data_IF_751608054470
#
_entry.id   IF_751608054470
#
_cell.length_a   1.000
_cell.length_b   1.000
_cell.length_c   1.000
_cell.angle_alpha   90.00
_cell.angle_beta   90.00
_cell.angle_gamma   90.00
#
_symmetry.space_group_name_H-M   'P 1'
#
loop_
_entity.id
_entity.type
_entity.pdbx_description
1 polymer ?
#
# COMPACT_ATOMS: atom_id res chain seq x y z
N UNK A 1 -8.93 30.65 17.05
CA UNK A 1 -8.16 30.84 15.87
C UNK A 1 -8.38 31.68 14.91
N UNK A 2 -7.45 32.25 14.41
CA UNK A 2 -7.77 32.90 13.01
C UNK A 2 -8.39 32.25 12.10
N UNK A 3 -9.04 32.60 11.13
CA UNK A 3 -9.95 31.54 10.03
C UNK A 3 -8.77 31.71 8.93
N UNK A 4 -7.31 32.61 9.14
CA UNK A 4 -6.56 32.42 8.30
C UNK A 4 -6.03 31.01 7.81
N UNK A 5 -5.45 30.56 6.47
CA UNK A 5 -5.07 29.26 6.16
C UNK A 5 -3.90 29.09 6.42
N UNK A 6 -3.48 27.94 7.12
CA UNK A 6 -1.97 27.79 8.10
C UNK A 6 -1.50 26.88 6.73
N UNK A 7 -0.50 27.37 6.64
CA UNK A 7 0.81 26.57 4.92
C UNK A 7 1.93 25.95 6.41
N UNK A 8 1.98 24.98 6.06
CA UNK A 8 3.49 24.13 5.94
C UNK A 8 4.00 23.56 4.43
N UNK A 9 5.61 23.25 4.78
CA UNK A 9 6.28 22.61 3.94
C UNK A 9 6.66 23.67 2.94
N UNK A 10 7.93 22.70 2.39
CA UNK A 10 8.49 23.47 1.39
C UNK A 10 7.42 24.36 0.13
N UNK A 11 8.19 25.56 -0.75
CA UNK A 11 7.31 25.71 -1.89
C UNK A 11 6.77 24.57 -3.19
N UNK A 12 7.94 23.60 -2.47
CA UNK A 12 7.92 22.29 -3.65
C UNK A 12 6.60 21.24 -3.49
N UNK A 13 6.81 21.54 -2.12
CA UNK A 13 5.41 20.46 -1.55
C UNK A 13 5.04 21.22 -0.42
N UNK A 14 3.77 21.87 -0.31
CA UNK A 14 3.02 22.58 0.40
C UNK A 14 1.76 21.96 0.65
N UNK A 15 1.30 22.08 2.06
CA UNK A 15 0.18 21.55 2.55
C UNK A 15 -0.69 23.09 3.10
N UNK A 16 -1.88 23.08 2.73
CA UNK A 16 -2.67 24.39 3.35
C UNK A 16 -3.98 23.73 3.91
N UNK A 17 -4.06 23.73 5.01
CA UNK A 17 -5.32 23.63 6.29
C UNK A 17 -5.75 24.53 6.62
N UNK A 18 -7.11 24.68 5.91
CA UNK A 18 -8.21 25.76 5.88
C UNK A 18 -9.46 25.58 6.90
N UNK A 19 -8.96 26.37 8.22
CA UNK A 19 -9.73 26.07 9.53
C UNK A 19 -11.32 26.22 9.33
N UNK A 20 -11.90 26.68 8.59
CA UNK A 20 -13.11 27.10 8.42
C UNK A 20 -14.21 25.76 7.72
N UNK A 21 -13.33 24.91 6.97
CA UNK A 21 -13.64 23.91 6.51
C UNK A 21 -13.24 22.66 6.68
N UNK A 22 -12.19 22.78 7.88
CA UNK A 22 -11.16 21.74 8.52
C UNK A 22 -10.80 21.06 7.26
N UNK A 23 -10.34 21.51 6.13
CA UNK A 23 -9.58 20.68 5.17
C UNK A 23 -8.26 21.08 4.83
N UNK A 24 -7.49 19.44 4.66
CA UNK A 24 -6.03 19.62 4.21
C UNK A 24 -6.14 19.35 3.17
N UNK A 25 -5.78 20.68 2.28
CA UNK A 25 -5.06 20.45 1.18
C UNK A 25 -4.03 20.00 0.51
N UNK A 26 -3.67 19.34 0.22
CA UNK A 26 -2.28 18.18 -0.47
C UNK A 26 -2.26 18.70 -2.09
N UNK A 27 -2.64 19.44 -3.01
CA UNK A 27 -2.89 19.25 -4.09
C UNK A 27 -1.92 20.42 -4.43
N UNK A 28 -1.31 20.47 -3.58
CA UNK A 28 -0.67 22.16 -4.31
C UNK A 28 -1.09 23.67 -4.73
N UNK A 29 -1.87 23.82 -5.19
CA UNK A 29 -3.16 24.29 -6.01
C UNK A 29 -3.30 24.12 -7.02
N UNK A 30 -3.32 22.82 -7.55
CA UNK A 30 -3.81 22.49 -8.37
C UNK A 30 -5.57 22.60 -8.92
N UNK A 31 -5.91 22.74 -10.21
CA UNK A 31 -7.14 22.89 -10.81
C UNK A 31 -8.02 21.54 -10.87
N UNK A 32 -7.21 20.52 -10.89
CA UNK A 32 -8.16 19.49 -10.90
C UNK A 32 -8.04 19.16 -9.22
N UNK A 33 -9.23 18.57 -8.38
CA UNK A 33 -8.77 17.92 -7.03
C UNK A 33 -10.30 17.33 -6.51
N UNK A 34 -10.00 16.14 -6.04
CA UNK A 34 -10.71 14.97 -5.24
C UNK A 34 -10.55 15.98 -3.83
N UNK A 35 -11.85 15.78 -2.98
CA UNK A 35 -11.56 16.45 -1.68
C UNK A 35 -12.57 14.65 -0.98
N UNK A 36 -12.26 13.96 0.08
CA UNK A 36 -12.82 12.88 0.85
C UNK A 36 -12.50 13.52 1.87
N UNK A 37 -13.36 12.50 2.97
CA UNK A 37 -13.24 12.82 4.51
C UNK A 37 -11.95 12.07 5.08
N UNK A 38 -11.68 12.19 5.92
CA UNK A 38 -10.51 11.14 6.63
C UNK A 38 -11.33 10.38 7.61
N UNK A 39 -11.11 9.34 8.23
CA UNK A 39 -11.68 8.72 9.32
C UNK A 39 -10.98 8.25 10.47
N UNK A 40 -9.79 8.54 10.75
CA UNK A 40 -9.44 8.51 11.89
C UNK A 40 -8.48 10.04 12.06
N UNK A 41 -7.75 10.03 13.55
CA UNK A 41 -7.36 11.43 13.82
C UNK A 41 -8.32 12.99 14.09
N UNK A 42 -8.33 13.77 13.89
CA UNK A 42 -8.82 14.79 14.03
C UNK A 42 -10.77 14.63 13.52
N UNK A 43 -11.59 14.31 14.36
CA UNK A 43 -13.15 14.18 13.88
C UNK A 43 -13.39 15.18 13.04
N UNK A 44 -14.26 15.22 11.92
CA UNK A 44 -14.39 16.17 10.56
C UNK A 44 -13.49 16.60 9.67
N UNK A 45 -12.59 16.06 9.83
CA UNK A 45 -11.42 16.85 8.80
C UNK A 45 -11.83 15.99 7.25
N UNK A 46 -10.72 16.66 6.70
CA UNK A 46 -11.07 16.10 4.84
C UNK A 46 -9.20 16.58 4.43
N UNK A 47 -9.23 15.47 3.40
CA UNK A 47 -8.05 15.69 2.27
C UNK A 47 -8.69 16.32 1.14
N UNK A 48 -7.42 16.98 0.80
CA UNK A 48 -7.91 17.27 -1.21
C UNK A 48 -6.65 16.84 -1.55
N UNK A 49 -6.57 16.35 -2.81
CA UNK A 49 -5.94 15.58 -3.72
C UNK A 49 -5.48 16.20 -4.94
N UNK A 50 -4.49 16.06 -5.78
CA UNK A 50 -4.76 16.41 -7.20
C UNK A 50 -4.41 14.67 -8.01
N UNK A 51 -5.55 14.27 -8.57
CA UNK A 51 -5.61 13.11 -9.38
C UNK A 51 -4.64 12.72 -10.03
N UNK A 52 -3.70 13.59 -10.98
CA UNK A 52 -2.50 13.39 -12.01
C UNK A 52 -1.41 13.14 -11.48
N UNK A 53 -1.48 13.65 -10.22
CA UNK A 53 -0.55 13.68 -9.31
C UNK A 53 -0.13 12.80 -8.22
N UNK A 54 -1.36 11.84 -8.22
CA UNK A 54 -1.76 10.50 -7.40
C UNK A 54 -1.45 9.19 -7.55
N UNK A 55 -1.18 8.24 -7.09
CA UNK A 55 -1.01 7.14 -7.21
C UNK A 55 -1.79 5.96 -6.36
N UNK A 56 -2.48 5.00 -6.91
CA UNK A 56 -2.78 3.71 -5.99
C UNK A 56 -1.73 2.76 -5.77
N UNK A 57 -1.05 2.59 -4.72
CA UNK A 57 0.14 1.56 -4.34
C UNK A 57 -1.05 0.55 -3.50
N UNK A 58 -1.06 -0.65 -4.56
CA UNK A 58 -1.18 -2.43 -4.13
C UNK A 58 -0.36 -3.02 -3.56
N UNK A 59 -0.48 -3.30 -2.36
CA UNK A 59 0.91 -4.21 -2.00
C UNK A 59 0.67 -5.28 -1.60
N UNK A 60 0.95 -6.23 -2.56
CA UNK A 60 1.23 -7.64 -1.79
C UNK A 60 0.06 -8.45 -1.95
N UNK A 61 -1.12 -7.88 -3.22
CA UNK A 61 -2.57 -8.75 -3.50
C UNK A 61 -2.09 -9.98 -3.59
N UNK A 62 -1.05 -10.83 -3.57
CA UNK A 62 -0.94 -11.96 -3.87
C UNK A 62 -1.09 -13.21 -3.54
N UNK A 63 -1.13 -14.36 -4.78
CA UNK A 63 -1.27 -15.84 -4.08
C UNK A 63 -1.05 -15.97 -2.86
N UNK A 64 0.13 -16.03 -3.09
CA UNK A 64 1.16 -16.06 -1.62
C UNK A 64 0.09 -15.64 -0.48
N UNK A 65 0.12 -14.28 -0.29
CA UNK A 65 -0.79 -14.22 1.06
C UNK A 65 -2.05 -14.63 1.37
N UNK A 66 -2.98 -14.54 -0.45
CA UNK A 66 -4.44 -14.83 0.10
C UNK A 66 -4.83 -15.67 -0.14
N UNK A 67 -4.21 -16.91 -1.08
CA UNK A 67 -4.82 -18.66 -1.14
C UNK A 67 -4.60 -19.69 0.14
N UNK A 68 -5.70 -19.68 0.61
CA UNK A 68 -5.10 -20.96 1.60
C UNK A 68 -5.04 -22.04 1.85
N UNK A 69 -4.48 -22.18 0.32
CA UNK A 69 -3.26 -22.97 0.14
C UNK A 69 -1.95 -22.69 0.68
N UNK A 70 -1.26 -21.74 0.67
CA UNK A 70 -0.26 -20.92 0.94
C UNK A 70 -0.35 -20.54 2.48
N UNK A 71 -1.76 -19.41 2.96
CA UNK A 71 -1.69 -18.42 4.15
C UNK A 71 -2.57 -18.37 4.31
N UNK A 72 -3.10 -18.43 5.66
CA UNK A 72 -5.03 -18.07 6.26
C UNK A 72 -4.38 -16.85 6.98
N UNK A 73 -5.29 -15.62 5.77
CA UNK A 73 -5.19 -13.65 6.17
C UNK A 73 -6.56 -13.65 5.44
N UNK A 74 -7.53 -13.81 6.49
CA UNK A 74 -8.59 -13.12 6.60
C UNK A 74 -8.97 -12.40 6.90
N UNK A 75 -8.24 -11.00 7.14
CA UNK A 75 -7.94 -9.70 7.20
C UNK A 75 -7.99 -9.22 6.11
N UNK A 76 -7.15 -9.80 5.18
CA UNK A 76 -6.90 -9.22 3.65
C UNK A 76 -7.82 -10.01 2.66
N UNK A 77 -8.17 -11.24 3.18
CA UNK A 77 -9.30 -11.52 1.81
C UNK A 77 -10.93 -10.36 2.15
N UNK A 78 -11.00 -10.11 3.51
CA UNK A 78 -12.09 -8.77 3.71
C UNK A 78 -11.73 -7.84 3.38
N UNK A 79 -10.10 -7.61 2.29
CA UNK A 79 -9.93 -6.18 1.68
C UNK A 79 -10.15 -6.26 0.43
N UNK A 80 -10.21 -7.60 -0.36
CA UNK A 80 -10.30 -7.99 -1.59
C UNK A 80 -11.15 -6.83 -2.14
N UNK A 81 -13.04 -7.17 -1.47
CA UNK A 81 -13.97 -6.24 -2.68
C UNK A 81 -13.66 -4.65 -2.44
N UNK A 82 -13.54 -4.23 -1.25
CA UNK A 82 -13.29 -2.37 -0.94
C UNK A 82 -12.19 -2.40 -2.20
N UNK A 83 -10.73 -2.85 -2.02
CA UNK A 83 -9.79 -2.72 -3.10
C UNK A 83 -10.06 -2.75 -4.40
N UNK A 84 -11.17 -3.59 -5.03
CA UNK A 84 -11.08 -4.07 -6.50
C UNK A 84 -12.28 -2.46 -6.57
N UNK A 85 -13.35 -1.64 -5.76
CA UNK A 85 -14.10 -0.69 -5.76
C UNK A 85 -12.67 0.55 -5.75
N UNK A 86 -11.90 0.57 -5.12
CA UNK A 86 -10.71 1.85 -5.28
C UNK A 86 -10.37 1.70 -6.56
N UNK A 87 -9.90 0.52 -6.96
CA UNK A 87 -9.15 0.37 -8.54
C UNK A 87 -10.11 1.04 -9.50
N UNK A 88 -11.56 0.45 -9.78
CA UNK A 88 -11.92 0.78 -10.74
C UNK A 88 -12.23 2.38 -10.58
N UNK A 89 -12.62 3.10 -9.39
CA UNK A 89 -12.54 4.79 -8.91
C UNK A 89 -11.37 5.47 -9.39
N UNK A 90 -10.38 4.50 -9.08
CA UNK A 90 -9.05 5.15 -9.69
C UNK A 90 -9.11 5.55 -11.14
N UNK A 91 -9.56 4.19 -11.61
CA UNK A 91 -9.57 4.75 -12.79
C UNK A 91 -10.54 5.89 -13.46
N UNK A 92 -11.80 6.01 -12.93
CA UNK A 92 -12.45 6.60 -13.53
C UNK A 92 -12.25 7.97 -13.09
N UNK A 93 -11.59 8.53 -12.27
CA UNK A 93 -10.89 9.55 -11.82
C UNK A 93 -9.37 10.13 -12.19
N UNK A 94 -9.06 9.33 -13.04
CA UNK A 94 -7.37 9.78 -13.59
C UNK A 94 -6.23 9.23 -12.63
N UNK A 95 -6.59 8.59 -11.56
CA UNK A 95 -5.16 8.34 -10.41
C UNK A 95 -4.65 6.99 -10.89
N UNK A 96 -3.44 6.70 -11.17
CA UNK A 96 -2.47 6.18 -11.61
C UNK A 96 -2.55 4.74 -10.68
N UNK A 97 -2.79 3.63 -11.00
CA UNK A 97 -2.36 2.13 -10.36
C UNK A 97 -1.42 1.43 -10.67
N UNK A 98 -0.75 1.38 -9.63
CA UNK A 98 0.66 0.55 -9.29
C UNK A 98 0.14 -0.65 -8.59
N UNK A 99 1.17 -1.57 -9.08
CA UNK A 99 1.00 -3.18 -8.23
C UNK A 99 2.26 -2.92 -7.68
N UNK A 100 2.56 -2.87 -6.19
CA UNK A 100 4.01 -3.43 -5.48
C UNK A 100 3.77 -4.81 -5.35
N UNK A 101 4.09 -5.46 -5.93
CA UNK A 101 4.44 -6.75 -5.32
C UNK A 101 5.73 -7.75 -5.10
N UNK A 102 5.66 -8.39 -4.25
CA UNK A 102 7.10 -9.45 -4.35
C UNK A 102 7.61 -10.00 -5.44
N UNK A 103 8.35 -9.70 -6.18
CA UNK A 103 8.79 -10.80 -7.44
C UNK A 103 10.58 -10.77 -7.23
N UNK A 104 10.67 -12.12 -6.22
CA UNK A 104 12.16 -12.07 -6.68
C UNK A 104 13.06 -12.48 -7.64
N UNK A 105 13.91 -12.51 -7.99
CA UNK A 105 15.38 -13.03 -8.91
C UNK A 105 16.33 -13.98 -7.94
N UNK A 106 17.11 -14.53 -8.40
CA UNK A 106 18.13 -15.22 -7.96
C UNK A 106 18.88 -14.35 -7.43
N UNK A 107 19.19 -13.00 -7.77
CA UNK A 107 20.47 -12.37 -7.66
C UNK A 107 20.04 -11.29 -6.61
N UNK A 108 18.55 -10.98 -6.15
CA UNK A 108 18.06 -10.66 -5.47
C UNK A 108 18.24 -12.01 -3.94
N UNK A 109 18.16 -12.94 -3.89
CA UNK A 109 18.40 -13.65 -3.15
C UNK A 109 20.00 -13.99 -2.70
N UNK A 110 20.59 -13.82 -3.76
CA UNK A 110 22.18 -13.33 -3.29
C UNK A 110 22.59 -12.06 -2.37
N UNK A 111 21.66 -11.29 -2.36
CA UNK A 111 21.48 -9.98 -1.92
C UNK A 111 20.56 -9.67 -0.38
N UNK A 112 19.63 -10.48 -0.41
CA UNK A 112 18.58 -10.06 0.18
C UNK A 112 19.15 -10.36 1.94
N UNK A 113 18.99 -9.29 3.23
CA UNK A 113 19.49 -9.58 4.33
C UNK A 113 19.05 -10.82 5.20
N UNK A 114 19.74 -10.75 5.73
CA UNK A 114 19.78 -12.30 6.93
C UNK A 114 18.13 -11.59 7.90
N UNK A 115 18.03 -10.32 8.31
CA UNK A 115 16.47 -10.16 9.04
C UNK A 115 15.49 -10.35 8.23
N UNK A 116 15.46 -9.82 6.59
CA UNK A 116 14.04 -9.75 6.26
C UNK A 116 14.14 -11.25 5.85
N UNK A 117 15.22 -11.98 5.22
CA UNK A 117 14.68 -13.81 5.44
C UNK A 117 14.09 -14.55 6.75
N UNK A 118 14.41 -14.03 7.83
CA UNK A 118 14.09 -14.49 9.07
C UNK A 118 12.86 -14.31 9.40
N UNK A 119 12.34 -13.13 8.93
CA UNK A 119 10.70 -13.07 9.03
C UNK A 119 9.84 -14.40 8.19
N UNK A 120 10.75 -15.13 7.08
CA UNK A 120 9.38 -16.27 6.66
C UNK A 120 9.87 -16.85 6.74
N UNK A 121 11.05 -17.50 8.00
CA UNK A 121 11.61 -18.25 8.16
C UNK A 121 11.38 -18.82 10.14
N UNK A 122 10.53 -17.99 10.16
CA UNK A 122 9.66 -18.45 11.44
C UNK A 122 9.24 -20.20 11.83
N UNK A 123 8.26 -20.54 11.14
CA UNK A 123 7.70 -22.06 11.41
C UNK A 123 9.24 -22.95 11.44
N UNK A 124 10.50 -22.75 10.53
CA UNK A 124 11.49 -23.60 10.86
C UNK A 124 12.27 -24.01 12.14
N UNK A 125 11.61 -22.89 13.31
CA UNK A 125 12.37 -23.07 14.56
C UNK A 125 11.01 -23.15 15.47
N UNK A 126 9.94 -23.28 15.32
CA UNK A 126 8.91 -23.37 16.16
C UNK A 126 8.38 -25.10 15.93
N UNK A 127 8.19 -25.94 17.31
CA UNK A 127 8.36 -27.00 17.31
C UNK A 127 6.76 -27.40 16.10
N UNK A 128 7.21 -28.61 15.26
CA UNK A 128 6.11 -29.27 14.25
C UNK A 128 4.39 -29.08 15.20
N UNK A 129 4.16 -29.37 16.02
CA UNK A 129 2.84 -29.58 17.02
C UNK A 129 1.86 -28.50 17.00
N UNK A 130 2.37 -27.60 16.01
CA UNK A 130 1.03 -26.43 16.17
C UNK A 130 0.81 -26.05 14.84
N UNK A 131 1.10 -26.36 13.69
CA UNK A 131 0.78 -26.26 12.25
C UNK A 131 1.74 -27.42 11.63
N UNK A 132 1.02 -27.32 10.31
CA UNK A 132 1.69 -28.00 9.08
C UNK A 132 2.98 -27.31 8.53
N UNK A 133 3.97 -27.91 8.32
CA UNK A 133 5.09 -26.80 8.08
C UNK A 133 4.65 -26.56 6.33
N UNK A 134 4.04 -25.89 5.92
CA UNK A 134 3.84 -24.88 4.70
C UNK A 134 5.09 -24.73 3.48
N UNK A 135 5.95 -23.97 4.31
CA UNK A 135 7.33 -24.05 3.57
C UNK A 135 8.52 -23.38 4.44
N UNK A 136 9.30 -23.03 3.95
CA UNK A 136 10.44 -23.08 4.49
C UNK A 136 11.55 -21.97 4.35
N UNK A 137 11.11 -20.94 3.64
CA UNK A 137 11.27 -19.76 3.41
C UNK A 137 11.40 -19.09 2.14
N UNK A 138 11.73 -17.86 1.88
CA UNK A 138 12.11 -17.27 0.79
C UNK A 138 12.86 -17.73 -0.49
N UNK A 139 12.18 -17.92 -1.81
CA UNK A 139 12.86 -18.85 -2.70
C UNK A 139 12.84 -20.33 -2.61
N UNK A 140 12.04 -21.01 -1.45
CA UNK A 140 11.88 -22.32 -1.14
C UNK A 140 10.99 -22.69 -2.56
N UNK A 141 10.81 -23.95 -2.41
CA UNK A 141 9.71 -24.71 -3.86
C UNK A 141 8.70 -25.26 -3.12
N UNK A 142 7.83 -24.56 -3.72
CA UNK A 142 6.07 -24.64 -3.07
C UNK A 142 5.69 -26.14 -3.66
N UNK A 143 6.57 -26.84 -4.85
CA UNK A 143 5.53 -27.58 -5.41
C UNK A 143 5.29 -27.65 -6.85
N UNK A 144 5.51 -28.67 -7.86
CA UNK A 144 5.07 -27.86 -9.52
C UNK A 144 4.18 -27.08 -9.90
N UNK A 145 3.05 -26.88 -9.02
CA UNK A 145 2.28 -25.98 -9.77
C UNK A 145 2.07 -24.42 -8.96
N UNK A 146 3.07 -24.47 -8.56
CA UNK A 146 2.94 -23.23 -7.25
C UNK A 146 4.46 -22.50 -7.46
N UNK A 147 5.32 -22.89 -7.63
CA UNK A 147 7.20 -22.69 -7.84
C UNK A 147 7.48 -22.07 -6.75
N UNK A 148 8.21 -20.96 -6.64
CA UNK A 148 9.65 -21.02 -5.63
C UNK A 148 8.71 -19.74 -5.29
N UNK A 149 9.11 -19.50 -3.66
CA UNK A 149 8.18 -18.64 -2.87
C UNK A 149 8.26 -17.31 -3.10
N UNK A 150 7.81 -16.50 -3.63
CA UNK A 150 7.54 -15.24 -4.05
C UNK A 150 8.99 -14.65 -5.39
N UNK A 151 8.77 -15.87 -6.08
CA UNK A 151 9.58 -15.47 -7.41
C UNK A 151 9.10 -14.95 -8.14
N UNK A 152 9.79 -14.40 -9.10
CA UNK A 152 8.73 -13.29 -10.31
C UNK A 152 7.89 -14.53 -11.37
N UNK A 153 6.81 -14.50 -12.23
CA UNK A 153 6.74 -15.11 -12.86
C UNK A 153 6.50 -16.61 -12.55
N UNK A 154 5.61 -16.92 -11.02
CA UNK A 154 5.70 -17.89 -10.32
C UNK A 154 3.91 -17.52 -9.86
N UNK A 155 3.37 -18.65 -10.13
CA UNK A 155 2.25 -18.68 -9.42
C UNK A 155 1.72 -18.00 -7.94
N UNK A 156 2.48 -18.38 -7.20
CA UNK A 156 2.66 -17.93 -5.83
C UNK A 156 2.74 -16.56 -5.81
N UNK A 157 3.55 -15.87 -6.66
CA UNK A 157 3.62 -14.50 -6.89
C UNK A 157 2.44 -14.38 -7.72
N UNK A 158 1.94 -14.21 -8.32
CA UNK A 158 0.76 -13.87 -9.44
C UNK A 158 -0.32 -13.06 -8.56
N UNK A 159 -1.22 -11.86 -9.28
CA UNK A 159 -2.08 -11.43 -8.50
C UNK A 159 -3.26 -12.57 -8.06
N UNK A 160 -3.96 -12.12 -7.17
CA UNK A 160 -5.11 -13.07 -6.65
C UNK A 160 -6.42 -12.83 -7.48
N UNK A 161 -6.85 -13.87 -7.64
CA UNK A 161 -7.74 -14.77 -8.94
C UNK A 161 -8.93 -13.40 -8.87
N UNK A 162 -9.10 -12.80 -7.41
CA UNK A 162 -10.61 -12.47 -7.66
C UNK A 162 -10.13 -10.49 -7.83
N UNK A 163 -8.96 -10.28 -7.98
CA UNK A 163 -8.72 -8.98 -8.45
C UNK A 163 -7.96 -8.81 -9.68
N UNK A 164 -8.33 -9.64 -10.95
CA UNK A 164 -7.85 -9.97 -11.96
C UNK A 164 -8.36 -9.21 -12.92
N UNK A 165 -10.14 -9.26 -12.31
CA UNK A 165 -11.27 -8.83 -13.25
C UNK A 165 -11.07 -7.20 -13.01
N UNK A 166 -10.12 -6.55 -12.02
CA UNK A 166 -9.82 -5.28 -12.06
C UNK A 166 -8.78 -4.79 -12.67
N UNK A 167 -7.88 -5.05 -13.16
CA UNK A 167 -6.57 -4.92 -14.11
C UNK A 167 -6.91 -4.41 -14.96
N UNK A 168 -6.16 -3.28 -15.46
CA UNK A 168 -6.12 -2.88 -16.53
C UNK A 168 -4.66 -2.61 -17.62
N UNK A 169 -4.43 -2.90 -18.66
CA UNK A 169 -3.44 -2.69 -19.47
C UNK A 169 -2.42 -1.25 -19.02
N UNK A 170 -3.08 -0.16 -18.53
CA UNK A 170 -2.54 0.68 -18.13
C UNK A 170 -1.73 1.02 -16.93
N UNK A 171 -2.48 0.05 -15.96
CA UNK A 171 -1.61 -0.60 -14.57
C UNK A 171 -0.32 -0.68 -14.84
N UNK A 172 0.19 0.17 -13.71
CA UNK A 172 1.79 0.27 -13.52
C UNK A 172 2.65 -1.10 -12.62
N UNK A 173 3.33 -2.57 -13.26
CA UNK A 173 3.80 -3.18 -12.38
C UNK A 173 5.09 -3.13 -11.82
N UNK A 174 5.29 -3.27 -10.45
CA UNK A 174 7.00 -3.54 -10.02
C UNK A 174 6.69 -4.57 -8.99
N UNK A 175 8.15 -4.58 -9.12
CA UNK A 175 8.66 -5.86 -8.18
C UNK A 175 9.34 -5.05 -7.05
N UNK A 176 9.22 -5.72 -5.66
CA UNK A 176 9.95 -5.79 -4.72
C UNK A 176 10.67 -6.73 -3.89
N UNK A 177 11.51 -6.45 -3.65
CA UNK A 177 12.57 -7.71 -2.98
C UNK A 177 12.76 -7.96 -1.67
N UNK A 178 12.12 -6.76 -0.90
CA UNK A 178 12.14 -6.33 0.47
C UNK A 178 10.51 -6.15 1.28
N UNK A 179 10.48 -5.72 2.54
CA UNK A 179 9.51 -5.84 3.12
C UNK A 179 8.22 -4.39 2.37
N UNK A 180 9.69 -3.42 2.02
CA UNK A 180 8.97 -1.99 1.66
C UNK A 180 9.55 -1.64 0.72
N UNK A 181 8.64 -1.56 -0.25
CA UNK A 181 9.05 -1.16 -2.04
C UNK A 181 10.09 0.14 -2.39
N UNK A 182 10.04 0.80 -1.29
CA UNK A 182 10.88 2.37 -1.13
C UNK A 182 12.13 2.38 -0.26
N UNK A 183 12.52 1.36 0.17
CA UNK A 183 13.65 0.94 0.87
C UNK A 183 15.19 1.41 0.35
N UNK A 184 15.04 1.97 -0.65
CA UNK A 184 15.90 3.15 -1.27
C UNK A 184 16.05 3.40 -2.85
N UNK A 185 16.02 4.57 -3.46
CA UNK A 185 16.11 5.55 -4.79
C UNK A 185 16.10 4.02 -5.68
N UNK A 186 17.12 3.11 -5.88
CA UNK A 186 17.63 2.45 -6.95
C UNK A 186 16.00 1.13 -7.70
N UNK A 187 14.90 1.32 -6.37
CA UNK A 187 13.74 0.29 -6.26
C UNK A 187 13.14 1.04 -7.87
N UNK A 188 12.13 0.01 -8.39
CA UNK A 188 11.39 0.05 -9.26
C UNK A 188 10.47 0.91 -9.38
N UNK A 189 9.77 1.16 -7.87
CA UNK A 189 8.26 1.47 -7.31
C UNK A 189 9.28 3.24 -7.35
N UNK A 190 10.10 3.88 -6.37
CA UNK A 190 10.60 4.81 -6.67
C UNK A 190 10.74 5.61 -7.90
N UNK A 191 11.83 4.76 -9.07
CA UNK A 191 12.32 5.39 -10.15
C UNK A 191 10.47 5.56 -10.83
N UNK A 192 9.77 4.56 -10.61
CA UNK A 192 8.40 4.30 -11.68
C UNK A 192 7.56 6.37 -10.72
N UNK A 193 7.41 6.11 -9.59
CA UNK A 193 6.64 7.76 -8.84
C UNK A 193 7.64 8.87 -9.10
N UNK A 194 8.38 8.72 -9.37
CA UNK A 194 9.64 9.96 -9.84
C UNK A 194 9.08 10.31 -11.30
N UNK A 195 9.22 9.44 -12.12
CA UNK A 195 9.32 9.66 -13.33
C UNK A 195 7.83 9.90 -13.91
N UNK A 196 6.09 9.34 -13.27
CA UNK A 196 5.00 9.62 -13.26
C UNK A 196 4.91 10.84 -12.46
N UNK A 197 5.66 11.87 -11.94
CA UNK A 197 5.51 13.16 -11.52
C UNK A 197 4.39 12.84 -10.08
N UNK A 198 4.65 11.65 -9.84
CA UNK A 198 3.31 11.89 -8.31
C UNK A 198 4.07 12.52 -6.92
N UNK A 199 3.07 13.18 -6.35
CA UNK A 199 2.99 13.52 -5.33
C UNK A 199 2.63 13.25 -3.96
N UNK A 200 1.71 12.47 -4.20
CA UNK A 200 0.31 11.76 -3.12
C UNK A 200 0.57 10.28 -3.52
N UNK A 201 0.31 9.52 -2.53
CA UNK A 201 0.20 8.22 -2.53
C UNK A 201 -0.91 7.40 -1.66
N UNK A 202 -1.73 6.68 -1.83
CA UNK A 202 -2.64 6.28 -1.50
C UNK A 202 -2.40 4.86 -1.20
N UNK A 203 -2.35 4.05 -0.43
CA UNK A 203 -2.07 2.80 0.17
C UNK A 203 -3.17 1.73 0.64
N UNK A 204 -2.89 0.32 -0.39
CA UNK A 204 -3.63 -0.75 0.11
C UNK A 204 -3.12 -1.94 0.64
N UNK A 205 -3.35 -3.18 0.16
CA UNK A 205 -2.67 -4.17 0.63
C UNK A 205 -2.82 -4.74 1.91
N UNK A 206 -1.77 -5.71 1.98
CA UNK A 206 -1.06 -6.73 2.99
C UNK A 206 0.16 -6.52 3.12
N UNK A 207 0.78 -6.98 4.46
CA UNK A 207 0.07 -6.71 5.40
C UNK A 207 0.23 -5.10 5.97
N UNK A 208 -1.15 -4.73 6.62
CA UNK A 208 -1.41 -3.29 7.20
C UNK A 208 -0.16 -2.86 8.22
N UNK A 209 0.54 -3.34 9.12
CA UNK A 209 1.79 -2.89 10.11
C UNK A 209 3.21 -3.36 9.63
N UNK A 210 3.23 -3.89 8.21
CA UNK A 210 4.40 -4.86 7.60
C UNK A 210 4.69 -4.02 6.68
N UNK A 211 4.39 -4.83 5.02
CA UNK A 211 4.66 -4.32 3.99
C UNK A 211 4.18 -2.93 3.85
N UNK A 212 2.73 -2.63 3.86
CA UNK A 212 1.90 -1.83 3.88
C UNK A 212 2.83 -0.44 4.62
N UNK A 213 2.36 -0.41 5.72
CA UNK A 213 3.17 0.28 6.56
C UNK A 213 4.45 0.62 6.34
N UNK A 214 5.57 -0.41 5.93
CA UNK A 214 6.85 0.14 5.66
C UNK A 214 7.21 0.74 4.62
N UNK A 215 6.52 0.43 3.82
CA UNK A 215 6.44 1.47 2.02
C UNK A 215 5.88 2.85 2.51
N UNK A 216 4.77 3.07 3.19
CA UNK A 216 4.23 4.00 3.44
C UNK A 216 5.39 4.95 4.34
N UNK A 217 6.43 4.61 5.83
CA UNK A 217 7.11 5.22 6.32
C UNK A 217 8.07 5.89 5.06
N UNK A 218 8.39 4.65 4.60
CA UNK A 218 9.97 5.31 3.40
C UNK A 218 9.17 6.60 2.52
N UNK A 219 7.73 6.19 2.16
CA UNK A 219 7.33 7.55 1.40
C UNK A 219 7.30 8.53 1.65
N UNK A 220 6.52 8.46 3.21
CA UNK A 220 6.48 9.81 4.03
C UNK A 220 7.96 10.71 4.29
N UNK A 221 9.38 9.72 4.81
CA UNK A 221 10.47 10.17 4.84
C UNK A 221 10.99 10.82 3.96
N UNK A 222 10.97 9.77 3.01
CA UNK A 222 10.92 10.50 1.86
C UNK A 222 10.07 11.25 1.21
N UNK A 223 9.56 12.63 1.28
CA UNK A 223 8.31 13.30 0.99
C UNK A 223 6.76 13.42 0.60
N UNK A 224 6.95 12.05 -0.21
CA UNK A 224 5.49 11.40 -0.72
C UNK A 224 4.02 12.18 0.52
N UNK A 225 3.00 12.50 0.22
CA UNK A 225 1.99 12.66 0.68
C UNK A 225 0.94 11.44 0.81
N UNK A 226 0.70 11.08 2.19
CA UNK A 226 0.05 9.98 2.51
C UNK A 226 -0.79 9.76 2.65
N UNK A 227 -2.12 8.55 2.15
CA UNK A 227 -3.01 8.34 2.53
C UNK A 227 -3.55 6.59 2.58
N UNK A 228 -3.43 6.10 4.10
CA UNK A 228 -3.98 4.93 4.01
C UNK A 228 -5.93 4.30 4.11
N UNK A 229 -5.79 3.46 3.11
CA UNK A 229 -7.27 3.07 2.87
C UNK A 229 -7.61 1.92 3.44
N UNK A 230 -7.46 2.12 4.67
CA UNK A 230 -7.67 1.11 5.97
C UNK A 230 -8.89 0.07 5.67
N UNK A 231 -9.69 -0.05 5.34
CA UNK A 231 -10.47 -0.92 4.62
C UNK A 231 -10.32 -1.44 3.25
N UNK A 232 -9.51 -1.36 2.81
CA UNK A 232 -8.22 -1.75 1.70
C UNK A 232 -7.11 -2.46 2.18
N UNK A 233 -6.75 -2.69 3.30
CA UNK A 233 -5.74 -3.18 4.10
C UNK A 233 -6.15 -4.66 4.79
N UNK A 234 -5.41 -5.22 5.22
CA UNK A 234 -5.21 -6.43 5.73
C UNK A 234 -4.30 -7.15 6.85
N UNK A 235 -4.23 -7.18 8.19
CA UNK A 235 -3.05 -7.87 8.87
C UNK A 235 -3.75 -9.36 9.66
N UNK A 236 -2.89 -9.91 10.00
CA UNK A 236 -3.01 -10.89 10.77
C UNK A 236 -2.31 -10.64 12.29
N UNK A 237 -1.43 -9.84 12.14
CA UNK A 237 -0.47 -9.15 13.95
C UNK A 237 -1.90 -8.59 14.71
N UNK A 238 -1.89 -9.23 15.78
CA UNK A 238 -2.93 -8.87 17.00
C UNK A 238 -2.76 -7.51 17.33
N UNK A 239 -3.44 -6.81 17.17
CA UNK A 239 -3.46 -5.34 17.48
C UNK A 239 -2.68 -4.55 16.22
N UNK A 240 -2.04 -5.12 15.16
CA UNK A 240 -1.26 -4.34 14.20
C UNK A 240 -1.77 -2.68 13.64
N UNK A 241 -2.98 -3.44 13.41
CA UNK A 241 -4.16 -2.61 12.60
C UNK A 241 -4.38 -1.42 13.20
N UNK A 242 -4.83 -1.78 14.89
CA UNK A 242 -5.06 0.00 15.32
C UNK A 242 -4.07 0.62 15.51
N UNK A 243 -2.82 0.08 15.97
CA UNK A 243 -1.49 0.45 15.82
C UNK A 243 -1.16 1.64 14.50
N UNK A 244 -1.18 0.74 13.54
CA UNK A 244 -0.63 1.60 12.32
C UNK A 244 -1.78 2.82 12.05
N UNK A 245 -3.27 2.65 12.77
CA UNK A 245 -3.92 3.57 11.69
C UNK A 245 -3.53 4.53 12.65
N UNK A 246 -3.46 4.86 14.30
CA UNK A 246 -3.08 5.71 15.00
C UNK A 246 -1.85 6.50 14.46
N UNK A 247 -0.84 5.79 14.34
CA UNK A 247 0.76 6.20 13.79
C UNK A 247 -0.07 6.82 12.14
N UNK A 248 -0.16 6.35 12.08
CA UNK A 248 -0.66 7.26 10.22
C UNK A 248 -1.41 8.70 10.11
N UNK A 249 -2.55 8.33 11.24
CA UNK A 249 -3.25 9.63 11.22
C UNK A 249 -2.73 10.79 12.24
N UNK A 250 -2.06 10.08 13.11
CA UNK A 250 -1.20 10.93 14.05
C UNK A 250 0.22 11.89 13.38
N UNK A 251 0.82 10.97 12.52
CA UNK A 251 2.13 11.39 12.40
C UNK A 251 2.66 11.56 11.05
N UNK A 252 1.93 10.14 10.07
CA UNK A 252 2.75 9.87 8.98
C UNK A 252 1.99 10.16 7.60
N UNK A 253 0.51 10.58 8.01
CA UNK A 253 -0.31 11.60 6.91
C UNK A 253 -1.96 11.08 7.51
N UNK A 254 -2.67 10.47 6.33
CA UNK A 254 -4.03 10.23 6.50
C UNK A 254 -4.76 9.10 6.32
N UNK A 255 -5.68 8.73 6.96
CA UNK A 255 -6.63 7.63 6.99
C UNK A 255 -7.72 7.69 6.59
N UNK A 256 -8.31 7.02 5.17
CA UNK A 256 -9.53 6.99 4.71
C UNK A 256 -10.07 5.94 4.44
N UNK A 257 -11.38 5.55 4.09
CA UNK A 257 -11.84 4.12 4.05
C UNK A 257 -12.65 4.12 2.22
N UNK A 258 -12.67 3.21 1.76
CA UNK A 258 -13.22 2.76 0.41
C UNK A 258 -14.63 3.63 0.06
N UNK A 259 -15.66 3.34 0.90
CA UNK A 259 -16.87 4.37 0.31
C UNK A 259 -16.55 5.65 0.36
N UNK A 260 -15.13 6.08 1.44
CA UNK A 260 -14.83 8.08 1.22
C UNK A 260 -14.39 8.37 -0.43
N UNK A 261 -13.40 7.33 -0.58
CA UNK A 261 -12.95 7.79 -1.91
C UNK A 261 -14.07 7.34 -3.20
N UNK A 262 -14.98 6.85 -3.05
CA UNK A 262 -15.35 6.36 -4.24
C UNK A 262 -16.43 7.09 -4.22
N UNK A 263 -17.01 7.62 -3.14
CA UNK A 263 -18.17 9.00 -3.26
C UNK A 263 -17.77 10.39 -3.77
N UNK A 264 -16.47 10.75 -3.52
CA UNK A 264 -15.63 12.06 -4.48
C UNK A 264 -15.41 11.41 -5.42
N UNK A 265 -15.49 12.87 -6.03
CA UNK A 265 -16.20 13.12 -7.59
C UNK A 265 -14.93 14.54 -7.55
N UNK A 266 -13.84 14.27 -9.10
CA UNK A 266 -13.21 15.52 -9.45
C UNK A 266 -13.76 16.75 -9.24
N UNK A 267 -13.37 18.01 -8.68
CA UNK A 267 -14.25 19.02 -8.83
C UNK A 267 -12.97 20.29 -8.79
#
# INVERSE_FOLDING_TARGET
MTDQPLIIGPPSNTWTYIPTSKIWDLSNSSSEKITFPTTEGIAGTSATIDPAKTALIVVDMQNFFLDASCMEHPNGLKAVEATGKVLDWCRDVGIKVIWLNWGLTDDDMSTIPPSVQRGFMRDLIIPPSTRPQIYTGLGSDLGSSKGRILFASTWNAAIYPALTKHISPSDIHVSKNRMSGLWNEEQPLWKTLVEEGTSTLLFTGVNTDQCVLGTLVDAYNAGWNCVLVDDCCGTTTVGGRGVTLWNVASSFGFVTRSDKLVAAKVG
#
